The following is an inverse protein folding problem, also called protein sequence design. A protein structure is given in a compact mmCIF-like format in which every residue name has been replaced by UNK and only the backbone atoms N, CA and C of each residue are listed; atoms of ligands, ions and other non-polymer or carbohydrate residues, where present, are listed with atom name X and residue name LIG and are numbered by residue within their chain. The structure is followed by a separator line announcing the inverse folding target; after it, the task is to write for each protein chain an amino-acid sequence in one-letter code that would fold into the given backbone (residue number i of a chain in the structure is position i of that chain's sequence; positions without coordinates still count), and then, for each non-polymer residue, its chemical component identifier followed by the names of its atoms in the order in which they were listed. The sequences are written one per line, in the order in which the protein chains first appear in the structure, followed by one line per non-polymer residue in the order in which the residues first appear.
data_IF_592399897437
#
_entry.id   IF_592399897437
#
_cell.length_a   1.000
_cell.length_b   1.000
_cell.length_c   1.000
_cell.angle_alpha   90.00
_cell.angle_beta   90.00
_cell.angle_gamma   90.00
#
_symmetry.space_group_name_H-M   'P 1'
#
loop_
_entity.id
_entity.type
_entity.pdbx_description
1 polymer ?
#
# COMPACT_ATOMS: atom_id res chain seq x y z
N UNK A 1 -16.60 12.34 28.79
CA UNK A 1 -17.42 13.29 28.48
C UNK A 1 -18.00 12.57 26.52
N UNK A 2 -19.28 12.62 26.58
CA UNK A 2 -19.96 12.05 25.22
C UNK A 2 -19.26 12.72 24.09
N UNK A 3 -18.96 13.77 24.26
CA UNK A 3 -17.75 14.95 22.94
C UNK A 3 -16.94 14.14 22.54
N UNK A 4 -16.21 13.97 23.76
CA UNK A 4 -14.79 13.15 23.43
C UNK A 4 -15.47 11.38 22.82
N UNK A 5 -16.23 10.59 23.38
CA UNK A 5 -16.78 9.67 22.72
C UNK A 5 -16.82 9.46 21.16
N UNK A 6 -17.53 11.03 20.84
CA UNK A 6 -17.73 11.27 19.20
C UNK A 6 -16.82 11.18 18.61
N UNK A 7 -15.84 12.10 19.30
CA UNK A 7 -14.58 12.20 18.45
C UNK A 7 -14.16 11.03 18.21
N UNK A 8 -13.67 10.04 19.13
CA UNK A 8 -13.24 9.19 19.21
C UNK A 8 -13.51 8.39 17.64
N UNK A 9 -15.28 7.86 17.77
CA UNK A 9 -15.99 6.77 16.66
C UNK A 9 -16.02 7.53 15.52
N UNK A 10 -15.73 8.95 15.20
CA UNK A 10 -15.61 9.70 14.19
C UNK A 10 -14.47 9.50 13.47
N UNK A 11 -13.32 9.57 13.95
CA UNK A 11 -11.72 9.21 13.53
C UNK A 11 -11.82 7.94 13.26
N UNK A 12 -12.21 7.12 14.12
CA UNK A 12 -12.23 5.54 13.64
C UNK A 12 -13.02 5.18 12.56
N UNK A 13 -14.16 6.05 12.18
CA UNK A 13 -14.49 5.92 10.99
C UNK A 13 -14.22 6.64 9.61
N UNK A 14 -13.30 7.18 9.76
CA UNK A 14 -12.65 8.15 8.86
C UNK A 14 -11.54 7.36 8.51
N UNK A 15 -10.54 6.79 9.12
CA UNK A 15 -9.53 5.35 9.13
C UNK A 15 -9.98 4.53 8.56
N UNK A 16 -10.99 3.93 8.85
CA UNK A 16 -11.55 2.44 8.43
C UNK A 16 -11.85 3.24 6.86
N UNK A 17 -12.58 4.32 6.10
CA UNK A 17 -12.73 4.74 4.99
C UNK A 17 -11.67 4.79 4.28
N UNK A 18 -10.61 5.30 4.62
CA UNK A 18 -9.36 5.96 4.07
C UNK A 18 -8.86 4.12 4.06
N UNK A 19 -8.74 3.62 4.97
CA UNK A 19 -8.31 2.38 4.94
C UNK A 19 -8.38 1.30 3.99
N UNK A 20 -9.51 1.41 3.83
CA UNK A 20 -10.83 1.13 2.42
C UNK A 20 -10.18 1.10 1.38
N UNK A 21 -10.47 2.16 0.98
CA UNK A 21 -9.98 2.95 -0.86
C UNK A 21 -8.47 2.41 -0.22
N UNK A 22 -7.95 2.53 0.49
CA UNK A 22 -6.31 2.45 0.05
C UNK A 22 -5.83 0.87 -0.38
N UNK A 23 -7.03 -0.10 0.14
CA UNK A 23 -6.58 -1.63 0.78
C UNK A 23 -7.07 -1.93 -0.93
N UNK A 24 -8.14 -1.16 -1.10
CA UNK A 24 -8.88 -1.78 -2.94
C UNK A 24 -7.88 -1.24 -3.76
N UNK A 25 -6.89 -0.30 -4.36
CA UNK A 25 -6.06 0.02 -4.73
C UNK A 25 -5.60 -0.91 -4.76
N UNK A 26 -5.27 -1.65 -3.28
CA UNK A 26 -3.52 -1.97 -2.99
C UNK A 26 -3.43 -3.53 -3.58
N UNK A 27 -4.67 -3.89 -3.24
CA UNK A 27 -4.99 -5.50 -3.96
C UNK A 27 -5.58 -5.94 -5.51
N UNK A 28 -6.11 -4.70 -6.02
CA UNK A 28 -6.08 -4.76 -7.73
C UNK A 28 -5.07 -5.64 -7.83
N UNK A 29 -4.06 -5.14 -8.01
CA UNK A 29 -2.67 -5.43 -8.27
C UNK A 29 -2.30 -6.70 -8.20
N UNK A 30 -2.52 -7.72 -6.77
CA UNK A 30 -2.37 -9.11 -6.12
C UNK A 30 -1.86 -9.99 -7.32
N UNK A 31 -3.14 -10.08 -8.13
CA UNK A 31 -3.25 -11.14 -9.04
C UNK A 31 -2.62 -10.80 -9.83
N UNK A 32 -1.62 -9.61 -10.18
CA UNK A 32 -1.37 -9.61 -11.70
C UNK A 32 0.59 -9.99 -11.12
N UNK A 33 0.86 -9.64 -9.61
CA UNK A 33 2.37 -10.42 -9.75
C UNK A 33 2.51 -11.65 -9.85
N UNK A 34 1.35 -12.78 -9.43
CA UNK A 34 1.57 -14.00 -10.17
C UNK A 34 1.77 -13.94 -11.60
N UNK A 35 1.03 -12.97 -12.44
CA UNK A 35 1.44 -13.26 -13.80
C UNK A 35 2.22 -12.58 -14.53
N UNK A 36 3.00 -11.70 -13.51
CA UNK A 36 4.02 -11.30 -14.73
C UNK A 36 5.49 -12.28 -14.14
N UNK A 37 5.55 -12.66 -13.20
CA UNK A 37 6.62 -13.81 -12.17
C UNK A 37 6.56 -15.06 -13.27
N UNK A 38 5.34 -15.47 -13.25
CA UNK A 38 4.75 -16.32 -14.34
C UNK A 38 5.33 -16.27 -15.55
N UNK A 39 4.58 -15.45 -16.42
CA UNK A 39 4.03 -15.17 -17.56
C UNK A 39 5.15 -14.38 -18.49
N UNK A 40 5.52 -13.33 -17.34
CA UNK A 40 6.43 -12.10 -17.91
C UNK A 40 8.23 -12.63 -18.02
N UNK A 41 8.03 -12.80 -16.50
CA UNK A 41 9.39 -13.11 -16.21
C UNK A 41 10.00 -14.40 -16.31
N UNK A 42 9.17 -15.41 -16.82
CA UNK A 42 8.84 -16.94 -16.55
C UNK A 42 9.94 -17.07 -15.83
N UNK A 43 9.47 -17.00 -14.36
CA UNK A 43 10.05 -17.47 -13.51
C UNK A 43 10.04 -18.69 -13.02
N UNK A 44 10.76 -20.00 -12.37
CA UNK A 44 10.21 -20.90 -12.13
C UNK A 44 9.71 -21.46 -10.58
N UNK A 45 9.00 -22.01 -10.34
CA UNK A 45 8.16 -22.36 -9.42
C UNK A 45 9.15 -21.82 -7.99
N UNK A 46 10.36 -22.90 -7.91
CA UNK A 46 11.12 -22.53 -7.39
C UNK A 46 11.35 -21.12 -6.47
N UNK A 47 11.51 -20.44 -7.64
CA UNK A 47 12.13 -19.09 -7.51
C UNK A 47 10.67 -18.62 -7.20
N UNK A 48 9.29 -18.73 -7.48
CA UNK A 48 8.56 -18.06 -6.87
C UNK A 48 8.07 -18.43 -5.26
N UNK A 49 8.38 -19.63 -5.01
CA UNK A 49 8.48 -19.88 -3.24
C UNK A 49 9.74 -19.26 -3.09
N UNK A 50 10.44 -19.22 -3.41
CA UNK A 50 11.95 -18.70 -2.52
C UNK A 50 11.72 -17.29 -2.67
N UNK A 51 10.63 -16.32 -3.29
CA UNK A 51 10.13 -14.86 -3.36
C UNK A 51 9.23 -14.52 -2.58
N UNK A 52 8.53 -15.54 -2.32
CA UNK A 52 7.83 -15.36 -1.03
C UNK A 52 8.16 -15.67 0.43
N UNK A 53 9.23 -16.64 0.16
CA UNK A 53 9.72 -16.71 1.67
C UNK A 53 10.61 -15.66 2.25
N UNK A 54 11.47 -14.64 1.22
CA UNK A 54 12.27 -13.87 1.04
C UNK A 54 11.40 -12.94 1.71
N UNK A 55 10.13 -12.81 0.92
CA UNK A 55 9.51 -11.50 1.74
C UNK A 55 8.67 -11.88 3.29
N UNK A 56 8.27 -12.88 3.38
CA UNK A 56 8.10 -13.22 4.77
C UNK A 56 8.96 -13.02 5.73
N UNK A 57 10.52 -13.45 5.26
CA UNK A 57 11.50 -13.62 6.57
C UNK A 57 11.44 -12.27 6.41
N UNK A 58 12.09 -11.18 5.52
CA UNK A 58 12.45 -9.42 5.91
C UNK A 58 11.18 -9.23 5.97
N UNK A 59 9.98 -9.56 6.18
CA UNK A 59 8.38 -9.02 7.33
C UNK A 59 8.79 -8.99 8.75
N UNK A 60 9.00 -10.33 8.78
CA UNK A 60 9.59 -11.00 10.32
C UNK A 60 10.84 -10.09 11.13
N UNK A 61 11.64 -10.06 10.25
CA UNK A 61 12.71 -9.49 10.43
C UNK A 61 12.62 -7.80 10.58
N UNK A 62 11.88 -7.26 9.83
CA UNK A 62 11.74 -5.60 10.43
C UNK A 62 10.71 -5.46 11.83
N UNK A 63 9.92 -6.04 11.42
CA UNK A 63 9.00 -6.29 13.22
C UNK A 63 9.28 -5.78 14.17
N UNK A 64 9.93 -6.00 15.11
CA UNK A 64 10.56 -5.06 15.86
C UNK A 64 11.08 -4.12 16.02
N UNK A 65 11.79 -3.89 14.59
CA UNK A 65 12.13 -2.62 14.16
C UNK A 65 11.39 -1.18 14.34
N UNK A 66 10.06 -2.37 13.77
CA UNK A 66 8.78 -1.12 13.31
C UNK A 66 8.15 -0.70 14.78
N UNK A 67 7.98 -2.30 15.35
CA UNK A 67 7.12 -1.83 16.84
C UNK A 67 8.26 -0.92 17.52
N UNK A 68 9.68 -0.84 17.48
CA UNK A 68 10.16 0.12 18.74
C UNK A 68 9.94 1.42 17.92
N UNK A 69 10.02 1.71 16.45
CA UNK A 69 9.34 3.15 15.34
C UNK A 69 7.91 3.75 16.61
N UNK A 70 7.48 3.02 16.02
CA UNK A 70 5.60 2.97 16.57
C UNK A 70 5.84 3.31 18.04
N UNK A 71 6.56 3.09 18.87
CA UNK A 71 6.43 3.03 20.45
C UNK A 71 7.10 4.55 20.57
N UNK A 72 7.88 5.01 19.80
CA UNK A 72 8.73 6.06 19.70
C UNK A 72 7.69 7.71 19.19
N UNK A 73 6.95 7.28 18.01
CA UNK A 73 6.63 8.52 17.19
C UNK A 73 5.07 7.98 16.88
N UNK A 74 5.01 7.18 17.38
CA UNK A 74 3.03 6.75 17.28
C UNK A 74 3.15 5.92 16.08
N UNK A 75 1.67 5.43 15.99
CA UNK A 75 1.30 4.41 14.92
C UNK A 75 1.08 5.07 13.43
N UNK A 76 0.65 6.30 13.64
CA UNK A 76 -0.53 7.40 12.38
C UNK A 76 1.24 7.96 11.29
N UNK A 77 2.18 8.06 12.10
CA UNK A 77 3.70 8.84 11.13
C UNK A 77 4.57 7.49 10.79
N UNK A 78 4.14 6.51 10.84
CA UNK A 78 4.75 4.95 10.80
C UNK A 78 3.78 4.24 9.49
N UNK A 79 2.61 4.37 9.89
CA UNK A 79 1.54 3.91 8.87
C UNK A 79 1.76 4.79 7.53
N UNK A 80 2.36 6.25 7.79
CA UNK A 80 1.95 7.13 6.57
C UNK A 80 3.43 7.00 5.67
N UNK A 81 4.10 6.76 6.39
CA UNK A 81 5.65 6.15 6.04
C UNK A 81 5.55 4.84 4.85
N UNK A 82 5.06 3.52 5.67
CA UNK A 82 4.58 2.69 4.95
C UNK A 82 3.57 3.06 3.66
N UNK A 83 2.73 3.62 3.65
CA UNK A 83 1.82 4.06 2.43
C UNK A 83 2.93 4.62 1.36
N UNK A 84 3.31 5.69 1.83
CA UNK A 84 4.44 6.17 0.93
C UNK A 84 5.20 4.91 -0.12
N UNK A 85 6.07 4.57 0.83
CA UNK A 85 6.52 3.08 0.59
C UNK A 85 5.90 1.71 -0.53
N UNK A 86 4.70 1.86 0.05
CA UNK A 86 3.64 1.04 -0.75
C UNK A 86 2.93 1.79 -2.17
N UNK A 87 2.59 2.86 -2.26
CA UNK A 87 2.53 3.82 -3.01
C UNK A 87 3.40 3.94 -4.36
N UNK A 88 5.02 3.82 -4.03
CA UNK A 88 5.73 4.07 -4.86
C UNK A 88 6.46 2.92 -5.29
N UNK A 89 6.11 1.62 -4.95
CA UNK A 89 6.19 0.07 -5.54
C UNK A 89 5.89 -0.12 -6.58
N UNK A 90 4.16 -0.15 -7.16
CA UNK A 90 3.69 -0.15 -8.77
C UNK A 90 4.82 0.76 -9.56
N UNK A 91 5.18 1.43 -9.44
CA UNK A 91 5.83 2.06 -10.16
C UNK A 91 7.17 1.48 -10.91
N UNK A 92 7.82 1.86 -9.75
CA UNK A 92 9.02 0.79 -9.98
C UNK A 92 9.10 -0.71 -10.79
N UNK A 93 8.07 -1.19 -10.34
CA UNK A 93 7.68 -2.50 -10.86
C UNK A 93 7.27 -2.57 -12.42
N UNK A 94 6.59 -1.54 -12.73
CA UNK A 94 6.04 -0.92 -13.97
C UNK A 94 7.44 -0.43 -15.22
N UNK A 95 8.60 0.43 -14.19
CA UNK A 95 9.66 0.46 -15.17
C UNK A 95 10.57 -0.63 -15.14
N UNK A 96 10.82 -1.25 -13.89
CA UNK A 96 11.86 -2.10 -13.74
C UNK A 96 11.39 -3.83 -13.94
N UNK A 97 10.63 -4.42 -14.58
CA UNK A 97 10.06 -5.56 -14.82
C UNK A 97 11.47 -6.91 -14.77
N UNK A 98 12.40 -6.31 -13.31
CA UNK A 98 13.03 -7.75 -13.44
C UNK A 98 13.45 -8.30 -12.15
N UNK A 99 13.55 -9.86 -11.93
CA UNK A 99 13.09 -10.31 -10.46
C UNK A 99 14.26 -10.01 -10.01
N UNK A 100 15.88 -9.57 -10.38
CA UNK A 100 16.56 -9.12 -9.18
C UNK A 100 16.27 -7.88 -8.09
N UNK A 101 15.57 -6.73 -9.05
CA UNK A 101 14.84 -5.53 -8.71
C UNK A 101 13.68 -5.99 -7.69
N UNK A 102 12.82 -7.43 -8.43
CA UNK A 102 12.06 -7.27 -7.29
C UNK A 102 12.08 -8.25 -6.40
N UNK A 103 13.49 -9.32 -5.74
CA UNK A 103 13.51 -9.57 -4.82
C UNK A 103 14.33 -8.60 -3.70
N UNK A 104 15.33 -7.65 -4.73
CA UNK A 104 15.82 -6.64 -3.93
C UNK A 104 15.16 -5.74 -3.16
N UNK A 105 13.41 -4.98 -3.78
CA UNK A 105 12.57 -4.74 -2.94
C UNK A 105 11.63 -5.60 -2.51
N UNK A 106 11.62 -6.41 -2.40
CA UNK A 106 11.13 -7.37 -0.73
C UNK A 106 11.56 -7.17 -0.38
N UNK A 107 13.08 -7.22 0.13
CA UNK A 107 13.73 -6.83 1.23
C UNK A 107 13.92 -5.61 1.86
N UNK A 108 13.93 -4.75 1.25
CA UNK A 108 14.44 -3.40 1.50
C UNK A 108 13.42 -2.48 1.89
N UNK A 109 11.92 -2.42 0.74
CA UNK A 109 10.70 -1.79 1.14
C UNK A 109 9.89 -2.26 1.46
N UNK A 110 9.22 -3.25 0.51
CA UNK A 110 8.16 -4.34 0.81
C UNK A 110 8.08 -4.93 2.47
N UNK A 111 9.26 -5.76 2.72
CA UNK A 111 9.36 -6.41 4.37
C UNK A 111 8.84 -5.21 5.30
N UNK A 112 9.90 -4.47 5.42
CA UNK A 112 9.46 -2.76 6.10
C UNK A 112 8.15 -2.60 6.26
N UNK A 113 8.02 -1.94 4.97
CA UNK A 113 6.28 -1.60 4.86
C UNK A 113 4.97 -2.40 5.37
N UNK A 114 5.24 -3.94 5.14
CA UNK A 114 4.38 -4.50 5.48
C UNK A 114 4.59 -4.50 7.04
N UNK A 115 5.62 -4.74 7.68
CA UNK A 115 5.72 -4.96 8.89
C UNK A 115 5.07 -3.58 9.42
N UNK A 116 5.70 -2.61 9.28
CA UNK A 116 5.09 -1.28 9.69
C UNK A 116 3.85 -1.21 9.65
N UNK A 117 3.12 -1.33 8.37
CA UNK A 117 1.46 -1.75 8.38
C UNK A 117 0.97 -2.55 9.58
N UNK A 118 1.17 -3.72 9.72
CA UNK A 118 0.59 -4.88 10.29
C UNK A 118 0.64 -4.29 11.69
N UNK A 119 1.73 -3.41 12.37
CA UNK A 119 1.58 -3.52 13.28
C UNK A 119 1.45 -2.27 13.43
N UNK A 120 1.15 -0.79 12.77
CA UNK A 120 0.30 0.29 13.30
C UNK A 120 -1.20 0.55 12.78
N UNK A 121 -1.77 -0.80 11.91
CA UNK A 121 -3.15 -0.63 11.82
C UNK A 121 -3.63 -1.62 12.82
N UNK A 122 -2.67 -2.22 13.63
CA UNK A 122 -3.91 -3.01 14.85
C UNK A 122 -3.45 -2.01 15.96
N UNK A 123 -2.49 -1.22 16.15
CA UNK A 123 -2.21 -0.20 16.84
C UNK A 123 -3.25 0.97 16.96
N UNK A 124 -3.56 1.50 15.71
CA UNK A 124 -4.28 2.75 15.44
C UNK A 124 -6.09 2.13 15.73
N UNK A 125 -6.09 1.04 15.86
CA UNK A 125 -7.89 0.50 15.81
C UNK A 125 -7.95 0.17 17.19
N UNK A 126 -6.77 -0.17 18.57
CA UNK A 126 -6.58 -0.20 19.74
C UNK A 126 -6.92 1.05 20.41
N UNK A 127 -5.93 2.05 19.76
CA UNK A 127 -6.14 3.10 20.30
C UNK A 127 -7.52 4.29 20.01
N UNK A 128 -8.03 3.81 19.07
CA UNK A 128 -9.61 4.61 18.76
C UNK A 128 -11.09 3.72 19.45
N UNK A 129 -10.60 2.56 19.69
CA UNK A 129 -11.36 1.26 20.45
C UNK A 129 -11.25 1.75 21.57
N UNK A 130 -13.05 2.12 22.07
CA UNK A 130 -12.77 2.07 23.28
C UNK A 130 -12.74 0.27 24.08
N UNK A 131 -12.36 0.24 25.44
CA UNK A 131 -12.01 -0.84 26.28
C UNK A 131 -13.11 -1.85 26.36
N UNK A 132 -14.25 -1.42 26.35
CA UNK A 132 -15.36 -2.82 26.59
C UNK A 132 -16.05 -3.57 24.95
N UNK A 133 -15.38 -2.17 23.98
CA UNK A 133 -15.62 -2.65 22.24
C UNK A 133 -14.94 -3.18 21.69
N UNK A 134 -13.65 -3.59 21.94
CA UNK A 134 -12.48 -3.58 20.94
C UNK A 134 -12.74 -4.67 19.99
N UNK A 135 -13.33 -5.73 20.58
CA UNK A 135 -13.52 -7.03 19.49
C UNK A 135 -14.67 -6.11 18.73
N UNK A 136 -15.74 -5.55 18.92
CA UNK A 136 -16.37 -5.29 17.93
C UNK A 136 -15.89 -3.90 16.57
N UNK A 137 -14.64 -3.51 17.32
CA UNK A 137 -14.21 -2.26 16.14
C UNK A 137 -13.39 -3.06 15.80
N UNK A 138 -12.78 -4.15 16.28
CA UNK A 138 -12.04 -4.81 15.34
C UNK A 138 -12.57 -6.22 13.89
N UNK A 139 -13.73 -6.37 14.34
CA UNK A 139 -14.34 -6.99 13.53
C UNK A 139 -14.96 -5.71 12.09
N UNK A 140 -15.62 -4.91 12.92
CA UNK A 140 -15.98 -3.68 11.81
C UNK A 140 -14.84 -3.84 11.05
N UNK A 141 -13.28 -3.40 11.01
CA UNK A 141 -12.49 -3.17 10.92
C UNK A 141 -12.22 -4.07 9.64
N UNK A 142 -11.85 -5.14 10.16
CA UNK A 142 -11.56 -6.55 9.31
C UNK A 142 -12.46 -6.49 8.13
N UNK A 143 -13.75 -6.41 8.48
CA UNK A 143 -14.95 -6.82 7.77
C UNK A 143 -14.84 -5.66 7.15
N UNK A 144 -14.85 -4.85 6.87
CA UNK A 144 -14.78 -3.43 5.81
C UNK A 144 -13.49 -3.40 5.06
N UNK A 145 -11.98 -3.77 5.45
CA UNK A 145 -11.08 -3.82 4.58
C UNK A 145 -10.82 -5.21 3.84
N UNK A 146 -11.62 -6.52 4.69
CA UNK A 146 -11.69 -7.57 3.76
C UNK A 146 -12.66 -7.81 2.79
N UNK A 147 -14.05 -7.30 2.81
CA UNK A 147 -14.73 -7.23 1.48
C UNK A 147 -13.75 -6.02 0.14
N UNK A 148 -13.46 -4.99 0.76
CA UNK A 148 -12.61 -4.15 0.05
C UNK A 148 -10.98 -4.66 -0.92
N UNK A 149 -10.45 -5.51 0.61
CA UNK A 149 -9.42 -6.39 -0.04
C UNK A 149 -10.00 -7.54 -1.37
N UNK A 150 -11.07 -8.51 -1.39
CA UNK A 150 -11.95 -9.03 -2.06
C UNK A 150 -12.66 -8.49 -3.56
N UNK A 151 -12.96 -7.51 -3.35
CA UNK A 151 -13.79 -6.50 -4.38
C UNK A 151 -12.52 -6.03 -5.67
N UNK A 152 -11.46 -5.50 -4.22
CA UNK A 152 -9.86 -4.93 -5.70
C UNK A 152 -9.02 -6.41 -6.04
N UNK A 153 -9.25 -7.50 -5.39
CA UNK A 153 -8.89 -8.66 -6.03
C UNK A 153 -9.28 -9.23 -6.97
N UNK A 154 -10.85 -9.10 -7.34
CA UNK A 154 -11.59 -9.67 -7.62
C UNK A 154 -11.53 -8.95 -9.47
N UNK A 155 -11.66 -7.63 -9.44
CA UNK A 155 -11.12 -6.27 -10.07
C UNK A 155 -10.04 -6.64 -11.21
N UNK A 156 -8.95 -6.65 -9.93
CA UNK A 156 -7.78 -6.90 -10.91
C UNK A 156 -7.84 -8.32 -11.38
N UNK A 157 -8.25 -9.04 -11.12
CA UNK A 157 -8.22 -10.57 -11.79
C UNK A 157 -9.16 -10.71 -13.33
N UNK A 158 -10.52 -10.19 -12.83
CA UNK A 158 -10.61 -9.44 -14.08
C UNK A 158 -10.33 -8.61 -15.09
N UNK A 159 -9.41 -7.37 -15.31
CA UNK A 159 -8.57 -6.73 -15.45
C UNK A 159 -7.61 -7.69 -16.03
N UNK A 160 -7.07 -8.77 -15.93
CA UNK A 160 -5.97 -9.64 -16.34
C UNK A 160 -6.67 -10.44 -17.07
N UNK A 161 -7.71 -10.71 -17.03
CA UNK A 161 -8.24 -11.53 -17.53
C UNK A 161 -9.10 -11.00 -19.24
N UNK A 162 -8.92 -9.69 -19.29
CA UNK A 162 -9.68 -9.11 -20.26
C UNK A 162 -8.72 -8.19 -21.03
N UNK A 163 -7.23 -8.54 -20.32
CA UNK A 163 -6.07 -7.14 -21.17
C UNK A 163 -6.01 -7.34 -22.27
N UNK A 164 -6.45 -8.02 -23.62
CA UNK A 164 -6.44 -8.05 -24.34
C UNK A 164 -7.77 -7.02 -25.32
N UNK A 165 -8.53 -7.02 -24.65
CA UNK A 165 -9.78 -6.01 -24.77
C UNK A 165 -9.19 -4.90 -24.41
N UNK A 166 -8.23 -4.19 -24.27
CA UNK A 166 -8.00 -3.08 -23.44
C UNK A 166 -7.08 -2.24 -24.74
N UNK A 167 -6.78 -3.30 -25.58
CA UNK A 167 -5.20 -2.87 -26.81
C UNK A 167 -5.54 -1.44 -27.18
N UNK A 168 -6.64 -1.16 -27.59
CA UNK A 168 -7.30 0.12 -27.83
C UNK A 168 -7.03 1.21 -27.51
N UNK A 169 -6.97 1.28 -25.91
CA UNK A 169 -6.70 2.22 -24.63
C UNK A 169 -4.46 2.43 -24.94
N UNK A 170 -4.42 1.41 -24.85
CA UNK A 170 -2.83 0.98 -24.90
C UNK A 170 -2.45 1.65 -25.76
N UNK A 171 -2.94 1.44 -27.33
CA UNK A 171 -2.41 2.21 -28.46
C UNK A 171 -2.58 3.36 -28.19
N UNK A 172 -3.53 4.33 -27.94
CA UNK A 172 -3.38 5.89 -27.67
C UNK A 172 -2.15 6.40 -26.40
N UNK A 173 -1.92 5.70 -25.57
CA UNK A 173 -0.78 6.09 -24.42
C UNK A 173 0.76 5.48 -25.16
N UNK A 174 0.78 4.73 -26.00
CA UNK A 174 1.68 4.45 -26.63
C UNK A 174 2.49 5.21 -27.49
N UNK A 175 0.96 5.78 -28.31
CA UNK A 175 1.02 7.17 -29.00
C UNK A 175 1.66 8.73 -28.59
N UNK A 176 1.28 8.64 -27.30
CA UNK A 176 1.24 9.86 -26.50
C UNK A 176 2.53 9.75 -26.02
N UNK A 177 3.00 8.63 -25.53
CA UNK A 177 4.54 8.94 -24.74
C UNK A 177 5.55 8.00 -25.12
N UNK A 178 5.66 7.95 -27.18
CA UNK A 178 6.75 8.07 -27.76
C UNK A 178 7.58 7.19 -27.02
N UNK A 179 7.39 5.96 -25.85
CA UNK A 179 7.86 4.60 -25.63
C UNK A 179 8.83 3.76 -25.41
N UNK A 180 9.67 4.28 -26.62
CA UNK A 180 10.85 2.90 -27.31
C UNK A 180 11.23 2.23 -26.26
N UNK A 181 11.49 2.20 -24.99
CA UNK A 181 11.89 1.57 -23.74
C UNK A 181 11.50 0.14 -23.90
N UNK A 182 10.35 -0.33 -24.14
CA UNK A 182 10.10 -1.76 -24.30
C UNK A 182 10.32 -2.32 -25.37
N UNK A 183 11.10 -3.37 -25.46
CA UNK A 183 11.18 -3.71 -27.18
C UNK A 183 9.55 -4.93 -26.92
N UNK A 184 9.24 -4.74 -28.00
CA UNK A 184 7.30 -4.95 -28.12
C UNK A 184 6.70 -6.01 -28.60
N UNK A 185 6.53 -7.24 -27.93
CA UNK A 185 5.79 -8.80 -28.75
C UNK A 185 4.76 -8.61 -27.95
N UNK A 186 4.90 -8.22 -26.81
CA UNK A 186 4.45 -8.55 -25.35
C UNK A 186 2.83 -8.00 -25.09
N UNK A 187 1.42 -7.61 -25.89
CA UNK A 187 0.83 -6.77 -25.24
C UNK A 187 0.43 -7.26 -24.03
N UNK A 188 0.29 -8.52 -23.20
CA UNK A 188 0.43 -8.75 -21.72
C UNK A 188 0.73 -7.91 -21.02
N UNK A 189 2.36 -7.08 -21.30
CA UNK A 189 2.81 -6.44 -20.13
C UNK A 189 2.43 -5.26 -19.98
N UNK A 190 1.92 -4.51 -21.79
CA UNK A 190 1.93 -2.96 -21.64
C UNK A 190 0.48 -2.55 -20.92
N UNK A 191 -0.50 -3.97 -20.73
CA UNK A 191 -1.67 -4.09 -20.12
C UNK A 191 -1.25 -4.01 -18.26
N UNK A 192 -0.69 -4.52 -17.84
CA UNK A 192 -0.14 -4.63 -16.93
C UNK A 192 0.42 -3.70 -16.36
N UNK A 193 1.41 -2.89 -17.06
CA UNK A 193 2.43 -1.76 -16.85
C UNK A 193 1.08 -0.38 -16.61
N UNK A 194 -0.19 -0.48 -17.24
CA UNK A 194 -0.86 0.33 -17.19
C UNK A 194 -2.25 0.41 -15.72
N UNK A 195 -2.20 -0.73 -15.42
CA UNK A 195 -2.81 -1.25 -14.27
C UNK A 195 -1.95 -0.91 -13.13
N UNK A 196 -0.60 -0.87 -12.87
CA UNK A 196 0.47 -0.68 -12.33
C UNK A 196 0.19 0.99 -12.08
N UNK A 197 0.31 1.69 -13.05
CA UNK A 197 0.07 3.09 -12.96
C UNK A 197 -0.85 3.09 -12.45
N UNK A 198 -2.32 2.92 -12.16
CA UNK A 198 -3.36 3.57 -11.72
C UNK A 198 -3.38 2.53 -10.55
N UNK A 199 -2.74 1.86 -10.17
CA UNK A 199 -2.71 1.20 -8.61
C UNK A 199 -1.68 2.32 -7.83
N UNK A 200 -0.91 2.79 -8.33
CA UNK A 200 0.41 4.02 -7.95
C UNK A 200 -0.06 5.02 -7.45
N UNK A 201 -0.79 5.39 -8.76
CA UNK A 201 -2.01 7.29 -8.65
C UNK A 201 -3.29 6.55 -7.64
N UNK A 202 -3.83 5.46 -7.17
CA UNK A 202 -4.80 5.25 -6.44
C UNK A 202 -4.16 4.99 -5.05
N UNK A 203 -3.11 4.51 -4.96
CA UNK A 203 -2.49 4.36 -3.50
C UNK A 203 -2.18 5.85 -2.89
N UNK A 204 -1.38 6.60 -3.91
CA UNK A 204 -1.08 7.50 -4.25
C UNK A 204 -1.79 8.80 -3.49
N UNK A 205 -3.14 8.77 -4.14
CA UNK A 205 -4.22 9.69 -3.55
C UNK A 205 -4.64 9.05 -2.43
N UNK A 206 -5.05 7.56 -2.03
CA UNK A 206 -5.43 7.12 -1.29
C UNK A 206 -4.32 7.28 -0.19
N UNK A 207 -3.50 7.82 -0.22
CA UNK A 207 -2.60 8.42 0.97
C UNK A 207 -2.67 9.61 1.71
N UNK A 208 -3.15 10.66 1.25
CA UNK A 208 -3.66 11.63 1.51
C UNK A 208 -4.60 11.86 2.68
N UNK A 209 -5.82 10.86 2.59
CA UNK A 209 -6.47 11.11 3.71
C UNK A 209 -6.07 10.80 5.21
N UNK A 210 -4.61 9.62 5.19
CA UNK A 210 -4.37 10.03 6.22
C UNK A 210 -3.44 10.66 6.64
N UNK A 211 -2.90 11.69 6.04
CA UNK A 211 -2.26 12.79 6.07
C UNK A 211 -2.69 13.84 6.98
N UNK A 212 -4.38 14.20 6.63
CA UNK A 212 -5.40 14.61 7.21
C UNK A 212 -6.00 14.34 9.02
N UNK A 213 -5.78 12.88 8.96
CA UNK A 213 -6.04 12.25 10.12
C UNK A 213 -5.72 12.41 11.79
N UNK A 214 -6.28 13.03 12.40
CA UNK A 214 -5.80 13.55 14.00
C UNK A 214 -5.57 12.25 15.07
N UNK A 215 -4.80 12.13 15.50
CA UNK A 215 -5.20 11.02 16.90
C UNK A 215 -5.45 11.04 17.85
N UNK A 216 -6.14 10.63 18.33
CA UNK A 216 -6.97 11.52 19.66
C UNK A 216 -5.79 11.65 21.19
N UNK A 217 -4.94 10.57 20.52
CA UNK A 217 -3.84 10.35 21.60
C UNK A 217 -2.57 10.89 21.07
N UNK A 218 -2.03 11.36 21.63
CA UNK A 218 -0.53 12.48 21.50
C UNK A 218 0.36 10.89 22.14
N UNK A 219 1.54 11.10 21.46
CA UNK A 219 2.55 10.31 21.35
C UNK A 219 3.45 11.12 21.62
N UNK A 220 4.83 10.71 22.62
CA UNK A 220 5.97 11.97 22.77
C UNK A 220 6.80 12.16 21.86
N UNK A 221 7.05 11.47 20.28
CA UNK A 221 7.76 11.81 19.25
C UNK A 221 7.09 12.24 18.05
N UNK A 222 5.49 12.39 18.21
CA UNK A 222 4.68 12.15 16.95
C UNK A 222 4.88 13.78 16.35
N UNK A 223 5.07 15.09 17.57
CA UNK A 223 4.83 16.07 17.42
C UNK A 223 6.53 16.41 16.60
N UNK A 224 6.99 16.25 16.81
CA UNK A 224 8.45 16.74 16.16
C UNK A 224 8.69 16.23 14.83
N UNK A 225 8.13 15.01 14.53
CA UNK A 225 7.76 14.37 13.70
C UNK A 225 7.34 15.03 11.79
N UNK A 226 5.54 15.18 12.32
CA UNK A 226 4.60 16.18 11.52
C UNK A 226 5.43 17.30 11.77
N UNK A 227 5.48 18.14 12.61
CA UNK A 227 6.27 19.70 12.27
C UNK A 227 7.43 19.68 11.55
N UNK A 228 8.60 18.54 11.79
CA UNK A 228 9.84 18.96 10.62
C UNK A 228 8.90 18.39 9.22
N UNK A 229 8.35 17.87 9.06
CA UNK A 229 7.85 17.48 7.84
C UNK A 229 6.92 18.91 7.43
N UNK A 230 6.27 19.48 7.82
CA UNK A 230 5.29 20.38 7.73
C UNK A 230 6.80 21.74 7.93
N UNK A 231 7.39 21.86 8.49
CA UNK A 231 8.96 22.94 8.38
C UNK A 231 9.36 22.85 7.18
N UNK A 232 10.02 21.56 6.89
CA UNK A 232 10.34 21.30 5.67
C UNK A 232 9.58 21.76 4.30
N UNK A 233 8.36 21.56 4.29
CA UNK A 233 7.26 22.62 2.86
C UNK A 233 7.24 23.89 3.53
N UNK A 234 7.40 24.77 4.53
CA UNK A 234 7.66 25.99 4.64
C UNK A 234 8.91 26.52 4.18
N UNK A 235 10.16 25.85 4.48
CA UNK A 235 11.54 26.27 3.86
C UNK A 235 11.59 26.13 2.21
N UNK A 236 10.50 25.72 1.70
CA UNK A 236 10.56 25.32 0.27
C UNK A 236 9.68 26.61 -0.23
N UNK A 237 9.15 27.87 0.48
CA UNK A 237 8.20 28.32 -0.12
C UNK A 237 8.59 30.12 0.19
N UNK A 238 10.07 30.25 0.40
CA UNK A 238 10.84 31.18 0.00
C UNK A 238 12.05 31.23 -0.60
#
# INVERSE_FOLDING_TARGET
TDQAKKEYSDTFKSYVRAQSFYTLNMSLIWPLFAIILIKVLEVDNMVLVAFSVIGAVSEMAFQPIMGRLVDRVGPLPVLIMSRIGFAILPFIYAFFPDIKVMIALQIVLLGPCFSAFLITSNAIVLDLAPNKERAAYFSYYNTRVGITTFIGALAGGYLAGHIEDFTGAIFVIDSLMNFSLIDNSDYTWRAIFIIFLISGIGRSIGTIPFLRLKMPREYPGSINFIDRLMEFKMFKRR
#
